data_IF_916340031032
#
_entry.id   IF_916340031032
#
_cell.length_a   1.000
_cell.length_b   1.000
_cell.length_c   1.000
_cell.angle_alpha   90.00
_cell.angle_beta   90.00
_cell.angle_gamma   90.00
#
_symmetry.space_group_name_H-M   'P 1'
#
loop_
_entity.id
_entity.type
_entity.pdbx_description
1 polymer ?
#
# COMPACT_ATOMS: atom_id res chain seq x y z
N UNK A 1 3.99 24.97 -20.91
CA UNK A 1 3.02 24.92 -20.11
C UNK A 1 2.95 23.40 -19.56
N UNK A 2 3.62 22.74 -19.09
CA UNK A 2 3.88 21.71 -18.66
C UNK A 2 3.84 21.49 -16.55
N UNK A 3 2.90 20.35 -16.50
CA UNK A 3 2.38 20.41 -14.44
C UNK A 3 3.03 19.19 -14.52
N UNK A 4 3.18 19.45 -13.07
CA UNK A 4 3.48 17.97 -12.46
C UNK A 4 2.28 17.61 -12.09
N UNK A 5 1.43 17.02 -12.69
CA UNK A 5 0.12 15.83 -12.58
C UNK A 5 0.27 15.02 -11.91
N UNK A 6 -0.22 14.71 -10.63
CA UNK A 6 -0.25 13.61 -9.71
C UNK A 6 -1.61 12.90 -10.38
N UNK A 7 -2.26 12.53 -11.26
CA UNK A 7 -2.85 11.73 -11.83
C UNK A 7 -2.25 11.03 -13.33
N UNK A 8 -2.58 9.51 -13.57
CA UNK A 8 -2.23 8.91 -14.36
C UNK A 8 -3.01 8.93 -15.82
N UNK A 9 -2.69 8.13 -17.06
CA UNK A 9 -2.23 6.96 -17.30
C UNK A 9 -1.12 6.83 -18.28
N UNK A 10 -0.03 6.47 -17.90
CA UNK A 10 1.29 5.84 -18.91
C UNK A 10 2.79 6.50 -18.23
N UNK A 11 3.50 5.89 -18.91
CA UNK A 11 4.47 4.69 -17.86
C UNK A 11 5.56 5.18 -16.68
N UNK A 12 4.77 4.27 -15.91
CA UNK A 12 5.29 4.58 -14.36
C UNK A 12 7.22 4.46 -14.05
N UNK A 13 7.47 5.20 -13.72
CA UNK A 13 8.90 5.31 -12.75
C UNK A 13 8.71 5.02 -11.53
N UNK A 14 8.94 3.60 -11.29
CA UNK A 14 8.40 3.57 -10.13
C UNK A 14 9.33 3.82 -9.10
N UNK A 15 9.46 4.85 -8.16
CA UNK A 15 9.95 5.12 -6.92
C UNK A 15 10.06 4.70 -5.79
N UNK A 16 10.19 3.28 -5.37
CA UNK A 16 10.34 3.01 -3.90
C UNK A 16 10.29 4.01 -2.35
N UNK A 17 9.21 4.27 -2.45
CA UNK A 17 9.53 5.43 -1.12
C UNK A 17 9.04 4.71 0.03
N UNK A 18 9.08 3.86 0.40
CA UNK A 18 8.15 3.24 1.15
C UNK A 18 9.53 2.55 2.36
N UNK A 19 8.99 3.15 3.52
CA UNK A 19 9.30 2.66 4.82
C UNK A 19 10.86 2.48 5.68
N UNK A 20 11.26 3.06 6.42
CA UNK A 20 12.61 3.35 7.03
C UNK A 20 12.59 2.79 8.58
N UNK A 21 10.67 2.66 8.76
CA UNK A 21 10.57 2.14 9.96
C UNK A 21 10.22 0.58 10.55
N UNK A 22 11.69 0.22 11.20
CA UNK A 22 11.78 -1.22 11.98
C UNK A 22 10.43 -1.82 12.93
N UNK A 23 9.37 -1.03 13.21
CA UNK A 23 8.88 -1.60 14.60
C UNK A 23 7.46 -1.48 14.71
N UNK A 24 6.63 -0.90 13.35
CA UNK A 24 4.95 -1.62 13.35
C UNK A 24 5.37 -2.14 12.57
N UNK A 25 5.89 -2.61 11.84
CA UNK A 25 5.89 -3.75 10.72
C UNK A 25 5.37 -5.47 11.31
N UNK A 26 5.72 -5.50 12.51
CA UNK A 26 5.47 -6.62 13.05
C UNK A 26 3.78 -6.86 13.98
N UNK A 27 3.40 -5.32 14.12
CA UNK A 27 1.86 -5.41 13.87
C UNK A 27 1.00 -6.00 13.14
N UNK A 28 1.13 -4.81 11.85
CA UNK A 28 0.68 -5.12 10.90
C UNK A 28 0.87 -6.73 10.29
N UNK A 29 1.88 -6.93 10.31
CA UNK A 29 1.76 -8.77 9.51
C UNK A 29 1.26 -9.64 10.55
N UNK A 30 1.38 -9.87 11.85
CA UNK A 30 1.07 -10.39 13.20
C UNK A 30 -0.49 -10.20 13.54
N UNK A 31 -1.44 -8.98 13.36
CA UNK A 31 -2.33 -8.32 13.91
C UNK A 31 -3.50 -8.96 12.79
N UNK A 32 -2.92 -9.61 11.73
CA UNK A 32 -4.27 -10.53 11.01
C UNK A 32 -5.25 -9.18 10.18
N UNK A 33 -4.31 -7.91 9.91
CA UNK A 33 -5.08 -6.67 9.30
C UNK A 33 -4.96 -7.17 8.06
N UNK A 34 -5.56 -6.54 6.77
CA UNK A 34 -5.26 -6.31 5.81
C UNK A 34 -4.07 -4.90 5.50
N UNK A 35 -2.60 -5.55 5.28
CA UNK A 35 -1.98 -4.42 5.09
C UNK A 35 -2.10 -3.31 4.08
N UNK A 36 -2.65 -4.38 3.35
CA UNK A 36 -2.58 -3.24 1.69
C UNK A 36 -4.26 -2.51 1.66
N UNK A 37 -5.23 -3.44 2.27
CA UNK A 37 -6.24 -2.76 2.44
C UNK A 37 -7.00 -2.23 3.94
N UNK A 38 -7.20 -1.59 4.76
CA UNK A 38 -7.30 -1.46 6.02
C UNK A 38 -9.29 -1.55 5.87
N UNK A 39 -9.82 -1.62 5.10
CA UNK A 39 -11.31 -2.05 5.08
C UNK A 39 -11.38 -3.05 4.80
N UNK A 40 -10.56 -3.86 3.95
CA UNK A 40 -11.05 -5.65 3.78
C UNK A 40 -10.22 -5.97 4.49
N UNK A 41 -10.62 -7.36 4.75
CA UNK A 41 -10.28 -8.64 5.80
C UNK A 41 -9.57 -9.28 4.93
N UNK A 42 -8.87 -10.01 5.29
CA UNK A 42 -7.64 -11.09 4.78
C UNK A 42 -8.07 -12.01 4.97
N UNK A 43 -9.36 -12.53 5.94
CA UNK A 43 -10.52 -13.74 6.10
C UNK A 43 -11.47 -13.35 5.56
N UNK A 44 -11.91 -13.82 4.19
CA UNK A 44 -13.62 -13.69 3.75
C UNK A 44 -14.03 -14.55 4.74
N UNK A 45 -13.98 -14.76 5.77
CA UNK A 45 -15.17 -15.46 6.86
C UNK A 45 -15.76 -14.85 7.87
N UNK A 46 -17.17 -15.16 7.46
CA UNK A 46 -18.16 -13.64 8.58
C UNK A 46 -17.86 -13.87 9.51
N UNK A 47 -17.51 -14.74 10.85
CA UNK A 47 -17.77 -15.42 11.80
C UNK A 47 -16.62 -14.53 12.61
N UNK A 48 -14.81 -14.49 11.63
CA UNK A 48 -14.24 -13.79 12.67
C UNK A 48 -14.30 -12.04 12.18
N UNK A 49 -15.06 -11.83 10.79
CA UNK A 49 -14.76 -10.62 10.81
C UNK A 49 -15.59 -9.63 11.95
N UNK A 50 -17.26 -10.49 12.37
CA UNK A 50 -18.04 -9.67 12.90
C UNK A 50 -17.56 -9.00 14.58
N UNK A 51 -16.55 -10.24 14.98
CA UNK A 51 -15.95 -9.76 16.36
C UNK A 51 -14.86 -8.83 15.88
N UNK A 52 -14.17 -8.91 15.20
CA UNK A 52 -13.00 -7.50 14.91
C UNK A 52 -13.59 -6.31 14.86
N UNK A 53 -14.59 -6.19 13.80
CA UNK A 53 -15.14 -4.86 13.68
C UNK A 53 -15.76 -4.39 15.18
N UNK A 54 -16.63 -5.05 15.78
CA UNK A 54 -17.10 -4.45 17.16
C UNK A 54 -16.03 -4.13 17.66
N UNK A 55 -14.86 -4.55 17.79
CA UNK A 55 -13.82 -4.19 18.54
C UNK A 55 -13.13 -2.99 18.26
N UNK A 56 -12.80 -2.84 17.12
CA UNK A 56 -12.14 -1.65 16.24
C UNK A 56 -13.08 -0.49 16.55
N UNK A 57 -14.59 -0.53 16.17
CA UNK A 57 -15.44 0.35 16.75
C UNK A 57 -15.48 0.76 18.38
N UNK A 58 -14.69 -0.24 19.15
CA UNK A 58 -14.93 0.28 20.53
C UNK A 58 -13.71 1.38 20.90
N UNK A 59 -14.53 2.42 21.21
CA UNK A 59 -13.46 3.71 21.38
C UNK A 59 -13.75 4.76 20.48
N UNK A 60 -13.57 4.12 19.52
CA UNK A 60 -13.89 4.92 18.17
C UNK A 60 -15.02 5.55 17.68
N UNK A 61 -16.31 4.61 18.12
CA UNK A 61 -17.47 5.37 17.48
C UNK A 61 -18.37 5.93 18.38
N UNK A 62 -18.43 6.94 18.60
CA UNK A 62 -19.41 7.58 19.94
C UNK A 62 -20.35 6.60 20.42
N UNK A 63 -21.29 6.21 19.55
CA UNK A 63 -22.44 5.02 19.72
C UNK A 63 -22.40 3.87 20.43
N UNK A 64 -20.61 3.07 19.97
CA UNK A 64 -20.50 1.92 20.90
C UNK A 64 -20.20 1.82 22.88
N UNK A 65 -20.58 3.48 23.23
CA UNK A 65 -20.04 3.48 24.39
C UNK A 65 -21.69 2.56 25.27
N UNK A 66 -22.56 2.40 24.77
CA UNK A 66 -23.80 1.94 25.47
C UNK A 66 -23.76 0.47 25.40
N UNK A 67 -23.19 -0.04 24.47
CA UNK A 67 -23.12 -1.32 24.35
C UNK A 67 -21.65 -2.06 25.30
N UNK A 68 -21.30 -1.44 25.71
CA UNK A 68 -20.33 -1.97 26.96
C UNK A 68 -20.89 -2.40 28.33
N UNK A 69 -22.15 -1.90 28.60
CA UNK A 69 -22.88 -2.30 29.98
C UNK A 69 -23.36 -3.78 30.03
N UNK A 70 -23.59 -4.66 28.62
CA UNK A 70 -24.17 -5.80 29.14
C UNK A 70 -23.84 -7.28 28.40
N UNK A 71 -23.02 -7.12 27.98
CA UNK A 71 -22.06 -8.88 28.38
C UNK A 71 -20.58 -8.74 29.20
N UNK A 72 -20.52 -8.95 29.88
CA UNK A 72 -19.60 -9.97 30.59
C UNK A 72 -19.03 -11.35 29.41
N UNK A 73 -18.62 -11.07 28.73
CA UNK A 73 -17.17 -11.77 28.23
C UNK A 73 -15.80 -11.21 27.74
N UNK A 74 -15.36 -11.19 28.20
CA UNK A 74 -13.68 -11.11 28.58
C UNK A 74 -13.33 -11.48 27.52
N UNK A 75 -13.44 -11.61 25.81
CA UNK A 75 -12.87 -11.99 24.95
C UNK A 75 -11.46 -11.32 25.12
N UNK A 76 -10.32 -12.51 25.55
CA UNK A 76 -8.85 -11.68 25.12
C UNK A 76 -8.34 -11.20 24.01
N UNK A 77 -8.08 -9.76 24.37
CA UNK A 77 -7.95 -8.78 23.38
C UNK A 77 -6.41 -9.63 22.68
N UNK A 78 -5.54 -10.28 23.07
CA UNK A 78 -4.31 -11.00 22.86
C UNK A 78 -5.21 -11.91 21.64
N UNK A 79 -5.90 -12.56 22.23
CA UNK A 79 -6.20 -13.73 20.67
C UNK A 79 -7.06 -13.35 19.97
N UNK A 80 -7.51 -12.08 19.87
CA UNK A 80 -7.83 -11.40 17.98
C UNK A 80 -6.38 -11.03 17.88
N UNK A 81 -5.61 -10.85 18.04
CA UNK A 81 -4.27 -10.91 18.07
C UNK A 81 -3.33 -11.77 17.62
N UNK A 82 -3.81 -12.91 17.76
CA UNK A 82 -3.72 -13.88 17.47
C UNK A 82 -3.93 -14.17 15.93
N UNK A 83 -3.47 -14.06 15.13
CA UNK A 83 -3.30 -14.67 13.76
C UNK A 83 -2.77 -16.08 13.98
N UNK A 84 -3.63 -16.72 13.24
CA UNK A 84 -3.47 -18.36 13.17
C UNK A 84 -2.43 -17.70 11.48
N UNK A 85 -1.86 -18.76 11.18
CA UNK A 85 -0.89 -18.98 9.58
C UNK A 85 -1.14 -17.96 8.93
N UNK A 86 -0.37 -17.23 8.17
CA UNK A 86 -0.68 -15.86 7.27
C UNK A 86 -1.13 -16.56 6.31
N UNK A 87 -2.57 -15.67 6.14
CA UNK A 87 -3.43 -16.18 5.33
C UNK A 87 -3.07 -15.58 4.08
N UNK A 88 -3.19 -16.67 3.12
CA UNK A 88 -2.95 -16.60 1.89
C UNK A 88 -1.75 -15.56 0.96
N UNK A 89 -0.81 -16.76 0.19
CA UNK A 89 0.07 -15.66 -0.17
C UNK A 89 1.54 -15.86 -0.41
N UNK A 90 2.14 -15.91 -1.11
CA UNK A 90 4.00 -15.10 -0.68
C UNK A 90 3.62 -13.87 -0.39
N UNK A 91 2.58 -13.13 -0.56
CA UNK A 91 2.19 -11.43 -0.54
C UNK A 91 1.17 -11.87 0.98
N UNK A 92 1.68 -11.36 1.83
CA UNK A 92 0.30 -11.11 3.13
C UNK A 92 -1.00 -10.78 2.84
N UNK A 93 -2.28 -11.71 2.99
CA UNK A 93 -3.41 -10.97 3.23
C UNK A 93 -3.70 -10.86 1.22
N UNK A 94 -2.74 -11.83 0.20
CA UNK A 94 -3.14 -12.02 -1.52
C UNK A 94 -3.53 -13.57 -1.78
N UNK A 95 -4.40 -13.70 -2.54
CA UNK A 95 -4.24 -15.49 -3.07
C UNK A 95 -4.04 -14.84 -4.26
N UNK A 96 -2.55 -15.49 -4.03
CA UNK A 96 -1.90 -15.61 -5.68
C UNK A 96 -1.96 -17.07 -6.44
N UNK A 97 -2.41 -17.93 -5.98
CA UNK A 97 -2.91 -19.27 -6.33
C UNK A 97 -3.26 -19.25 -7.97
N UNK A 98 -3.94 -18.57 -8.63
CA UNK A 98 -4.56 -18.26 -10.00
C UNK A 98 -3.89 -18.08 -10.59
N UNK A 99 -2.35 -17.43 -10.27
CA UNK A 99 -1.53 -16.53 -11.01
C UNK A 99 -0.62 -18.00 -11.21
N UNK A 100 -0.29 -17.96 -9.85
CA UNK A 100 1.03 -19.33 -10.01
C UNK A 100 0.36 -20.10 -10.51
N UNK A 101 -0.68 -20.56 -10.84
CA UNK A 101 -1.45 -21.81 -11.49
C UNK A 101 -1.03 -21.35 -13.02
N UNK A 102 -1.43 -20.17 -13.34
CA UNK A 102 -1.58 -20.23 -14.61
C UNK A 102 -0.05 -19.41 -15.42
N UNK A 103 0.83 -18.98 -14.53
CA UNK A 103 1.98 -18.57 -15.20
C UNK A 103 2.80 -19.55 -14.89
N UNK A 104 2.61 -21.13 -14.34
CA UNK A 104 3.18 -22.33 -14.28
C UNK A 104 2.06 -23.40 -15.71
N UNK A 105 1.36 -23.10 -16.62
CA UNK A 105 1.06 -23.89 -16.88
C UNK A 105 2.07 -24.34 -18.50
N UNK A 106 2.20 -25.40 -18.79
CA UNK A 106 3.04 -25.28 -19.88
C UNK A 106 2.90 -25.05 -21.10
N UNK A 107 1.50 -24.65 -21.89
CA UNK A 107 1.33 -23.82 -23.27
C UNK A 107 1.63 -22.08 -22.83
N UNK A 108 0.73 -21.81 -21.54
CA UNK A 108 1.53 -20.92 -21.21
C UNK A 108 2.84 -20.38 -21.04
N UNK A 109 3.32 -20.98 -20.67
CA UNK A 109 5.07 -20.75 -20.23
C UNK A 109 5.81 -20.79 -22.02
N UNK A 110 5.49 -22.21 -22.53
CA UNK A 110 5.57 -22.42 -24.00
C UNK A 110 5.22 -20.76 -24.97
N UNK A 111 4.10 -20.49 -24.83
CA UNK A 111 3.68 -19.16 -25.43
C UNK A 111 4.68 -17.74 -25.10
N UNK A 112 4.66 -17.69 -23.92
CA UNK A 112 5.82 -16.45 -23.25
C UNK A 112 7.48 -16.79 -23.85
N UNK A 113 7.86 -17.67 -24.03
CA UNK A 113 9.23 -18.18 -24.25
C UNK A 113 9.96 -18.22 -23.63
N UNK A 114 9.53 -18.95 -22.49
CA UNK A 114 10.55 -19.68 -21.18
C UNK A 114 10.48 -20.80 -21.34
N UNK A 115 11.90 -20.66 -21.52
CA UNK A 115 12.58 -21.99 -21.42
C UNK A 115 12.48 -23.30 -20.54
N UNK A 116 12.39 -24.31 -20.76
CA UNK A 116 11.67 -25.48 -19.81
C UNK A 116 12.76 -25.83 -18.73
N UNK A 117 14.03 -25.50 -19.09
CA UNK A 117 15.11 -25.65 -18.06
C UNK A 117 15.27 -25.12 -16.46
N UNK A 118 14.11 -23.70 -16.57
CA UNK A 118 13.69 -22.83 -15.83
C UNK A 118 13.02 -22.92 -14.95
N UNK A 119 13.18 -22.81 -13.40
CA UNK A 119 12.08 -23.23 -11.93
C UNK A 119 11.04 -22.77 -12.44
N UNK A 120 9.80 -23.16 -11.64
CA UNK A 120 8.87 -22.61 -11.43
C UNK A 120 8.42 -20.94 -11.45
N UNK A 121 7.74 -20.45 -11.45
CA UNK A 121 7.68 -19.25 -11.67
C UNK A 121 6.94 -19.06 -10.08
N UNK A 122 7.16 -17.62 -9.36
CA UNK A 122 6.54 -17.75 -7.86
C UNK A 122 5.79 -16.20 -8.20
N UNK A 123 5.08 -15.45 -7.26
CA UNK A 123 4.88 -14.25 -7.09
C UNK A 123 5.95 -13.56 -6.31
N UNK A 124 6.64 -14.30 -5.11
CA UNK A 124 7.84 -13.59 -4.65
C UNK A 124 8.91 -14.44 -4.66
N UNK A 125 10.14 -14.02 -4.75
CA UNK A 125 11.28 -14.89 -4.08
C UNK A 125 11.58 -15.01 -2.94
N UNK A 126 11.75 -15.29 -1.48
CA UNK A 126 12.23 -15.02 -0.50
C UNK A 126 13.57 -15.23 -0.45
N UNK A 127 14.59 -15.68 -0.89
CA UNK A 127 15.70 -16.38 -1.28
C UNK A 127 16.22 -14.45 -1.68
N UNK A 128 15.54 -13.81 -2.68
CA UNK A 128 15.85 -12.79 -3.06
C UNK A 128 15.20 -11.37 -1.72
N UNK A 129 14.47 -12.07 -1.43
CA UNK A 129 14.14 -10.80 -0.30
C UNK A 129 14.70 -10.68 0.84
N UNK A 130 15.74 -11.80 1.12
CA UNK A 130 16.07 -12.51 2.65
C UNK A 130 18.03 -11.79 2.01
N UNK A 131 17.98 -11.81 1.38
CA UNK A 131 19.39 -11.65 0.34
C UNK A 131 19.61 -9.77 0.34
N UNK A 132 18.86 -9.31 -0.06
CA UNK A 132 18.59 -8.19 -0.25
C UNK A 132 18.83 -6.88 0.09
N UNK A 133 19.64 -5.49 0.14
CA UNK A 133 20.81 -4.97 0.94
C UNK A 133 19.70 -3.91 0.16
N UNK A 134 18.90 -2.34 0.98
CA UNK A 134 18.67 -1.29 0.90
C UNK A 134 19.60 -0.39 0.68
N UNK A 135 20.02 0.11 -0.80
CA UNK A 135 21.17 0.97 -0.71
C UNK A 135 20.97 2.33 -0.43
N UNK A 136 19.56 2.96 -0.38
CA UNK A 136 18.95 4.28 -0.08
C UNK A 136 18.34 4.22 0.69
N UNK A 137 17.92 5.32 1.80
CA UNK A 137 17.07 5.29 2.65
C UNK A 137 16.32 6.69 2.55
N UNK A 138 16.46 7.45 1.71
CA UNK A 138 15.98 8.25 0.92
C UNK A 138 15.78 8.80 -0.58
N UNK A 139 14.55 9.26 -1.17
CA UNK A 139 14.61 9.14 -2.52
C UNK A 139 14.50 11.01 -3.00
N UNK A 140 14.19 11.64 -2.27
CA UNK A 140 14.22 12.99 -2.19
C UNK A 140 15.12 13.76 -3.46
N UNK A 141 16.55 13.47 -3.08
CA UNK A 141 17.68 13.93 -4.22
C UNK A 141 16.93 13.62 -5.68
N UNK A 142 16.49 12.21 -5.83
CA UNK A 142 16.21 11.90 -7.23
C UNK A 142 15.47 12.28 -7.94
N UNK A 143 14.29 12.73 -6.92
CA UNK A 143 13.06 13.28 -7.11
C UNK A 143 13.49 14.73 -7.92
N UNK A 144 13.91 15.28 -6.94
CA UNK A 144 14.49 16.68 -7.26
C UNK A 144 15.39 16.98 -8.35
N UNK A 145 16.57 16.22 -8.85
CA UNK A 145 17.02 16.22 -10.33
C UNK A 145 16.29 15.95 -11.39
N UNK A 146 15.44 14.87 -11.45
CA UNK A 146 14.26 14.22 -12.20
C UNK A 146 13.04 15.67 -12.65
N UNK A 147 12.98 16.26 -11.52
CA UNK A 147 12.37 17.75 -11.55
C UNK A 147 12.78 18.73 -12.31
N UNK A 148 13.95 18.70 -11.96
CA UNK A 148 15.25 19.76 -12.46
C UNK A 148 15.48 19.22 -13.59
N UNK A 149 14.84 18.37 -14.30
CA UNK A 149 15.24 18.12 -15.71
C UNK A 149 14.30 18.32 -16.66
N UNK A 150 13.12 18.87 -15.69
CA UNK A 150 11.69 18.96 -16.38
C UNK A 150 10.82 17.57 -16.79
N UNK A 151 10.98 16.53 -16.18
CA UNK A 151 10.65 15.30 -16.15
C UNK A 151 9.33 15.40 -15.66
N UNK A 152 8.03 15.26 -15.72
CA UNK A 152 6.65 14.77 -14.59
C UNK A 152 7.26 13.95 -13.96
N UNK A 153 6.70 14.12 -12.37
CA UNK A 153 6.66 12.78 -11.64
C UNK A 153 5.02 13.13 -11.55
N UNK A 154 4.77 11.93 -10.88
CA UNK A 154 3.21 11.71 -10.14
C UNK A 154 3.86 10.85 -9.09
N UNK A 155 2.99 10.91 -8.08
CA UNK A 155 3.11 10.15 -6.88
C UNK A 155 2.15 10.20 -6.47
N UNK A 156 1.53 8.82 -6.51
CA UNK A 156 -0.05 8.41 -5.95
C UNK A 156 -0.06 7.34 -4.51
N UNK A 157 -0.46 7.43 -3.92
CA UNK A 157 -0.97 6.38 -2.81
C UNK A 157 -2.30 6.15 -2.78
N UNK A 158 -2.42 4.95 -2.03
CA UNK A 158 -3.92 4.52 -1.69
C UNK A 158 -4.30 4.46 -0.39
N UNK A 159 -4.64 5.19 -0.03
CA UNK A 159 -5.50 6.06 1.56
C UNK A 159 -6.09 4.81 2.58
N UNK A 160 -6.01 3.67 1.90
CA UNK A 160 -6.32 2.23 2.57
C UNK A 160 -5.18 1.61 3.30
N UNK A 161 -3.61 1.88 2.37
CA UNK A 161 -2.86 0.85 2.02
C UNK A 161 -2.02 1.74 3.45
N UNK A 162 -1.31 0.39 4.16
CA UNK A 162 -0.75 0.56 5.65
C UNK A 162 0.94 0.51 5.18
N UNK A 163 0.99 -0.43 4.49
CA UNK A 163 2.15 -0.67 4.10
C UNK A 163 3.17 0.84 3.63
N UNK A 164 2.66 1.42 2.64
CA UNK A 164 2.97 2.64 2.28
C UNK A 164 1.77 3.55 2.36
N UNK A 165 1.53 4.29 3.31
CA UNK A 165 0.30 4.92 3.77
C UNK A 165 0.56 6.25 2.83
N UNK A 166 -0.47 7.04 2.74
CA UNK A 166 -0.56 7.66 2.01
C UNK A 166 -0.55 9.52 2.82
N UNK A 167 -0.21 9.31 3.78
CA UNK A 167 0.47 9.83 4.66
C UNK A 167 1.73 10.36 5.13
N UNK A 168 2.62 9.69 4.60
CA UNK A 168 3.71 9.53 4.29
C UNK A 168 4.37 9.97 3.39
N UNK A 169 3.30 10.00 2.29
CA UNK A 169 3.39 10.51 0.82
C UNK A 169 3.23 12.03 0.45
N UNK A 170 2.49 12.28 1.71
CA UNK A 170 2.40 13.34 1.55
C UNK A 170 3.30 14.19 2.56
N UNK A 171 3.76 13.91 3.56
CA UNK A 171 4.71 14.23 4.09
C UNK A 171 6.30 14.36 3.08
N UNK A 172 6.43 13.54 2.55
CA UNK A 172 7.52 13.07 1.34
C UNK A 172 7.71 14.24 0.70
N UNK A 173 6.43 14.42 -0.40
CA UNK A 173 6.06 15.27 -1.32
C UNK A 173 5.85 16.79 -0.77
N UNK A 174 5.47 16.97 0.68
CA UNK A 174 6.00 18.61 0.85
C UNK A 174 7.35 18.65 1.57
N UNK A 175 8.20 17.80 2.27
CA UNK A 175 9.74 17.92 2.53
C UNK A 175 10.54 17.96 1.05
N UNK A 176 9.92 17.92 -0.34
CA UNK A 176 10.79 18.34 -1.70
C UNK A 176 11.38 20.05 -1.81
N UNK A 177 10.23 19.97 -1.18
CA UNK A 177 10.51 21.82 -1.21
C UNK A 177 9.73 22.76 -2.41
N UNK A 178 8.94 21.86 -3.11
CA UNK A 178 8.49 22.16 -4.41
C UNK A 178 7.58 23.41 -3.87
N UNK A 179 7.10 24.70 -4.64
CA UNK A 179 6.18 26.14 -4.25
C UNK A 179 4.98 24.91 -4.88
N UNK A 180 4.37 25.00 -3.48
CA UNK A 180 2.81 24.42 -3.98
C UNK A 180 1.62 25.19 -5.00
N UNK A 181 1.06 24.95 -5.98
CA UNK A 181 0.59 25.75 -7.03
C UNK A 181 -0.79 25.32 -6.55
N UNK A 182 -1.60 24.44 -5.93
CA UNK A 182 -2.93 24.01 -5.98
C UNK A 182 -2.74 23.01 -4.39
N UNK A 183 -3.76 23.29 -3.79
CA UNK A 183 -3.96 23.16 -2.30
C UNK A 183 -4.40 21.79 -2.56
N UNK A 184 -4.79 20.73 -1.17
CA UNK A 184 -5.13 19.32 -1.24
C UNK A 184 -6.70 19.88 -1.86
N UNK A 185 -6.84 19.48 -2.70
CA UNK A 185 -8.39 19.26 -3.69
C UNK A 185 -8.89 17.76 -3.72
N UNK A 186 -10.14 17.68 -4.17
CA UNK A 186 -10.82 16.70 -4.51
C UNK A 186 -10.74 16.52 -5.69
N UNK A 187 -10.37 15.45 -6.30
CA UNK A 187 -10.34 15.01 -7.73
C UNK A 187 -11.33 14.03 -8.49
N UNK A 188 -12.09 14.24 -9.19
CA UNK A 188 -13.47 13.37 -9.40
C UNK A 188 -13.18 12.29 -10.40
N UNK A 189 -14.13 11.43 -10.34
CA UNK A 189 -14.37 10.44 -11.76
C UNK A 189 -15.74 10.14 -11.62
N UNK A 190 -16.73 9.75 -12.67
CA UNK A 190 -17.71 9.43 -12.90
C UNK A 190 -18.61 9.94 -11.72
N UNK A 191 -18.19 11.15 -11.43
CA UNK A 191 -19.28 11.99 -10.42
C UNK A 191 -18.81 12.02 -9.25
N UNK A 192 -18.21 11.11 -8.86
CA UNK A 192 -17.70 10.50 -7.31
C UNK A 192 -16.11 10.91 -7.16
N UNK A 193 -15.77 11.26 -5.89
CA UNK A 193 -14.96 11.83 -5.17
C UNK A 193 -13.97 10.71 -5.41
N UNK A 194 -12.73 10.79 -6.19
CA UNK A 194 -11.76 9.45 -5.98
C UNK A 194 -10.44 10.10 -5.33
N UNK A 195 -10.25 10.88 -5.06
CA UNK A 195 -9.49 11.08 -3.52
C UNK A 195 -9.53 12.08 -4.06
N UNK A 196 -7.81 12.33 -3.25
CA UNK A 196 -7.40 14.09 -3.47
C UNK A 196 -6.03 14.38 -3.98
N UNK A 197 -5.83 15.42 -4.47
CA UNK A 197 -4.86 15.62 -5.11
C UNK A 197 -3.68 17.27 -4.71
N UNK A 198 -2.73 17.21 -4.89
CA UNK A 198 -1.71 18.00 -4.34
C UNK A 198 -0.87 18.76 -5.59
N UNK A 199 -1.29 19.84 -6.03
CA UNK A 199 0.06 20.55 -7.23
C UNK A 199 1.25 20.86 -6.86
N UNK A 200 2.07 20.71 -7.53
CA UNK A 200 3.35 21.65 -7.22
C UNK A 200 4.35 22.14 -8.62
N UNK A 201 5.09 22.94 -8.25
CA UNK A 201 5.44 24.03 -9.77
C UNK A 201 6.69 22.99 -10.11
N UNK A 202 6.72 22.73 -11.73
CA UNK A 202 8.16 22.17 -11.93
C UNK A 202 8.90 23.25 -11.89
N UNK A 203 10.24 23.37 -11.14
CA UNK A 203 11.11 23.87 -11.30
C UNK A 203 11.05 25.70 -10.37
N UNK A 204 11.91 26.28 -10.12
CA UNK A 204 11.46 27.52 -9.64
C UNK A 204 11.79 28.25 -11.06
N UNK A 205 10.84 28.97 -11.79
CA UNK A 205 11.21 30.15 -12.42
C UNK A 205 12.55 30.56 -12.73
N UNK A 206 13.53 30.32 -14.06
CA UNK A 206 14.87 30.89 -14.19
C UNK A 206 14.76 32.63 -14.22
N UNK A 207 14.83 32.87 -13.31
CA UNK A 207 15.23 34.11 -13.27
C UNK A 207 16.52 34.25 -14.05
#
# INVERSE_FOLDING_TARGET
MHHLLVLGPTPMLEVSLCYNGREYLPVLWAGGLNPYDLYRDCNPNPAVNGDRMTQMLKGVAAGYKFVEMSKEKTSDVMSLLRANKPLYGDVPCMNDSDVIMYMNDAEVRKALNIPAELPKWDMCSNHLFTAYQKQYGDMAPFIKKIVAANVRVLLYYGDTDMVCNFMMGQQFSDQLGLKRFLGKTPWKFDRQIAGFKTLFEDSPSSQ
#
